data_IF_583756199469
#
_entry.id   IF_583756199469
#
_cell.length_a   1.000
_cell.length_b   1.000
_cell.length_c   1.000
_cell.angle_alpha   90.00
_cell.angle_beta   90.00
_cell.angle_gamma   90.00
#
_symmetry.space_group_name_H-M   'P 1'
#
loop_
_entity.id
_entity.type
_entity.pdbx_description
1 polymer ?
#
# COMPACT_ATOMS: atom_id res chain seq x y z
N UNK A 1 -5.81 8.04 -18.80
CA UNK A 1 -5.12 8.22 -17.63
C UNK A 1 -5.29 7.17 -17.24
N UNK A 2 -4.03 5.93 -17.39
CA UNK A 2 -3.94 5.00 -16.62
C UNK A 2 -3.32 5.11 -14.54
N UNK A 3 -4.72 4.97 -13.81
CA UNK A 3 -3.88 4.58 -12.79
C UNK A 3 -4.03 3.87 -12.11
N UNK A 4 -2.70 3.48 -11.53
CA UNK A 4 -1.68 2.44 -10.38
C UNK A 4 -1.92 2.33 -9.06
N UNK A 5 -2.42 1.54 -8.52
CA UNK A 5 -2.57 1.75 -7.00
C UNK A 5 -1.43 0.64 -6.65
N UNK A 6 -1.49 0.98 -5.08
CA UNK A 6 -0.68 -0.25 -3.79
C UNK A 6 -1.57 -0.14 -3.07
N UNK A 7 -2.48 -1.35 -2.84
CA UNK A 7 -3.06 -1.41 -1.78
C UNK A 7 -2.01 -2.01 -0.56
N UNK A 8 -2.02 -1.49 0.83
CA UNK A 8 -1.39 -2.77 1.92
C UNK A 8 -1.99 -2.61 3.33
N UNK A 9 -2.81 -3.85 3.43
CA UNK A 9 -3.64 -4.11 4.47
C UNK A 9 -3.31 -5.79 4.72
N UNK A 10 -3.06 -5.92 5.78
CA UNK A 10 -2.70 -7.43 6.66
C UNK A 10 -4.27 -8.56 6.06
N UNK A 11 -5.10 -8.12 5.89
CA UNK A 11 -6.29 -9.29 5.51
C UNK A 11 -6.57 -8.96 4.26
N UNK A 12 -6.44 -10.59 4.17
CA UNK A 12 -6.90 -11.06 2.00
C UNK A 12 -8.32 -10.64 1.82
N UNK A 13 -9.18 -10.62 2.64
CA UNK A 13 -10.40 -10.00 1.65
C UNK A 13 -10.63 -8.78 1.68
N UNK A 14 -9.85 -7.49 2.44
CA UNK A 14 -10.02 -6.33 1.90
C UNK A 14 -9.11 -5.91 1.38
N UNK A 15 -8.10 -7.03 0.88
CA UNK A 15 -6.86 -6.27 -0.51
C UNK A 15 -7.66 -6.80 -1.48
N UNK A 16 -8.25 -8.21 -2.15
CA UNK A 16 -9.54 -8.51 -2.92
C UNK A 16 -10.41 -7.60 -2.60
N UNK A 17 -11.52 -7.18 -1.92
CA UNK A 17 -12.34 -6.06 -2.35
C UNK A 17 -12.07 -4.60 -2.75
N UNK A 18 -10.74 -4.18 -2.46
CA UNK A 18 -10.13 -2.96 -2.88
C UNK A 18 -9.97 -3.20 -4.11
N UNK A 19 -9.37 -4.27 -4.52
CA UNK A 19 -9.03 -4.61 -6.01
C UNK A 19 -9.77 -4.69 -6.83
N UNK A 20 -11.54 -5.02 -6.57
CA UNK A 20 -12.21 -5.65 -7.30
C UNK A 20 -12.89 -3.75 -7.40
N UNK A 21 -13.04 -3.23 -6.50
CA UNK A 21 -13.44 -1.78 -6.73
C UNK A 21 -12.43 -1.20 -7.40
N UNK A 22 -11.49 -1.07 -7.27
CA UNK A 22 -10.13 -0.46 -8.46
C UNK A 22 -10.24 -0.15 -9.68
N UNK A 23 -10.74 -1.89 -10.42
CA UNK A 23 -11.03 -2.48 -11.32
C UNK A 23 -12.47 -2.29 -11.75
N UNK A 24 -13.18 -1.94 -11.38
CA UNK A 24 -14.57 -0.95 -11.16
C UNK A 24 -14.35 0.09 -12.07
N UNK A 25 -13.27 0.98 -11.24
CA UNK A 25 -12.70 2.39 -11.58
C UNK A 25 -12.08 2.52 -13.15
N UNK A 26 -11.63 1.10 -13.42
CA UNK A 26 -10.42 1.06 -14.66
C UNK A 26 -9.01 1.31 -14.29
N UNK A 27 -8.64 1.46 -12.69
CA UNK A 27 -7.39 1.64 -12.14
C UNK A 27 -7.24 0.19 -11.83
N UNK A 28 -5.71 -0.43 -11.86
CA UNK A 28 -4.91 -1.49 -11.54
C UNK A 28 -4.09 -1.22 -10.31
N UNK A 29 -4.27 -2.12 -9.76
CA UNK A 29 -4.20 -2.25 -7.82
C UNK A 29 -2.67 -3.57 -7.92
N UNK A 30 -1.64 -3.20 -7.39
CA UNK A 30 -1.11 -4.23 -6.28
C UNK A 30 -1.56 -4.17 -5.04
N UNK A 31 -1.30 -5.38 -4.07
CA UNK A 31 -1.64 -5.42 -3.09
C UNK A 31 -0.97 -6.62 -2.31
N UNK A 32 -0.82 -6.18 -1.03
CA UNK A 32 0.47 -6.95 -0.07
C UNK A 32 0.08 -6.38 1.18
N UNK A 33 0.35 -7.53 2.11
CA UNK A 33 -0.29 -7.83 3.04
C UNK A 33 0.76 -7.58 4.85
N UNK A 34 2.18 -6.94 4.08
CA UNK A 34 2.89 -6.79 5.20
C UNK A 34 4.04 -5.37 4.86
N UNK A 35 4.40 -4.75 5.62
CA UNK A 35 5.24 -3.55 5.16
C UNK A 35 6.55 -4.22 4.64
N UNK A 36 7.28 -5.09 4.59
CA UNK A 36 8.53 -5.99 3.80
C UNK A 36 7.97 -5.54 2.79
N UNK A 37 6.95 -6.32 1.77
CA UNK A 37 6.85 -6.26 0.27
C UNK A 37 6.37 -5.10 0.07
N UNK A 38 5.43 -4.38 0.61
CA UNK A 38 5.18 -3.09 0.32
C UNK A 38 6.42 -1.76 0.23
N UNK A 39 7.45 -2.10 0.68
CA UNK A 39 8.71 -1.49 0.66
C UNK A 39 9.47 -2.49 -1.29
N UNK A 40 9.74 -3.48 -1.00
CA UNK A 40 9.82 -4.28 -2.15
C UNK A 40 9.31 -3.61 -3.72
N UNK A 41 7.74 -3.53 -3.76
CA UNK A 41 7.09 -3.02 -4.84
C UNK A 41 7.66 -1.63 -5.01
N UNK A 42 7.52 -0.58 -3.98
CA UNK A 42 7.90 0.64 -4.11
C UNK A 42 8.99 1.26 -4.44
N UNK A 43 10.02 0.08 -4.15
CA UNK A 43 11.10 0.23 -4.67
C UNK A 43 11.85 -0.35 -6.98
N UNK A 44 10.11 -1.07 -7.09
CA UNK A 44 10.80 -1.98 -8.18
C UNK A 44 9.24 -1.07 -8.89
N UNK A 45 8.30 -0.17 -8.59
CA UNK A 45 7.18 0.16 -9.08
C UNK A 45 7.09 1.54 -9.15
N UNK A 46 6.26 2.31 -9.69
CA UNK A 46 5.65 3.70 -9.55
C UNK A 46 4.48 3.86 -9.38
N UNK A 47 3.69 3.94 -8.35
CA UNK A 47 1.94 4.54 -7.74
C UNK A 47 1.66 5.86 -7.97
N UNK A 48 0.32 5.54 -8.38
CA UNK A 48 -0.36 6.83 -8.59
C UNK A 48 -0.83 7.70 -7.24
N UNK A 49 -0.84 6.63 -6.40
CA UNK A 49 -1.46 6.90 -5.01
C UNK A 49 -1.46 5.10 -3.97
N UNK A 50 -1.59 4.90 -3.06
CA UNK A 50 -1.53 4.29 -1.83
C UNK A 50 -2.56 3.90 -1.39
N UNK A 51 -2.89 3.32 -0.65
CA UNK A 51 -4.23 2.97 0.12
C UNK A 51 -3.73 1.97 1.23
N UNK A 52 -3.22 2.74 2.46
CA UNK A 52 -2.59 2.10 3.53
C UNK A 52 -3.63 1.65 5.01
N UNK A 53 -3.69 0.61 5.27
CA UNK A 53 -3.98 0.39 6.46
C UNK A 53 -2.43 0.55 7.88
N UNK A 54 -3.27 1.29 8.87
CA UNK A 54 -1.95 1.74 10.02
C UNK A 54 -1.48 0.35 10.38
N UNK A 55 -2.28 -0.77 10.48
CA UNK A 55 -2.54 -2.07 11.25
C UNK A 55 -2.04 -2.85 10.72
N UNK A 56 -0.71 -2.91 10.28
CA UNK A 56 -0.26 -3.70 9.44
C UNK A 56 0.89 -4.89 9.99
N UNK A 57 1.76 -5.73 9.96
CA UNK A 57 2.77 -6.49 10.54
C UNK A 57 4.06 -5.64 10.12
N UNK A 58 5.27 -6.25 9.94
CA UNK A 58 6.49 -6.00 9.56
C UNK A 58 6.70 -7.07 8.84
N UNK A 59 6.30 -8.18 8.79
CA UNK A 59 6.47 -9.47 7.69
C UNK A 59 5.15 -10.55 7.96
N UNK A 60 4.64 -11.00 7.20
CA UNK A 60 3.94 -12.06 7.57
C UNK A 60 4.53 -13.13 8.38
N UNK A 61 3.30 -13.34 9.21
CA UNK A 61 3.16 -14.01 10.44
C UNK A 61 3.46 -13.28 11.67
N UNK A 62 3.91 -12.03 11.57
CA UNK A 62 4.53 -11.00 12.63
C UNK A 62 3.18 -10.23 13.31
N UNK A 63 3.01 -9.69 14.46
CA UNK A 63 1.74 -9.10 15.34
C UNK A 63 1.62 -7.35 14.54
N UNK A 64 1.06 -7.67 13.72
CA UNK A 64 -0.15 -6.00 13.36
C UNK A 64 0.50 -5.25 13.94
N UNK A 65 1.02 -3.53 14.15
CA UNK A 65 1.08 -2.65 14.75
C UNK A 65 0.76 -1.58 13.86
N UNK A 66 -0.11 0.01 14.65
CA UNK A 66 -0.40 0.73 13.72
C UNK A 66 0.85 1.78 13.30
N UNK A 67 1.83 1.72 14.56
CA UNK A 67 3.19 2.11 14.38
C UNK A 67 3.76 1.58 13.22
N UNK A 68 4.09 0.38 12.67
CA UNK A 68 4.73 0.07 11.37
C UNK A 68 3.70 0.85 10.39
N UNK A 69 2.77 1.04 10.22
CA UNK A 69 1.85 1.79 8.92
C UNK A 69 2.17 3.31 9.04
N UNK A 70 2.41 3.60 10.27
CA UNK A 70 2.82 5.13 10.29
C UNK A 70 4.41 5.31 10.05
N UNK A 71 5.37 4.22 10.34
CA UNK A 71 6.64 3.96 10.04
C UNK A 71 6.55 4.42 8.19
N UNK A 72 5.82 3.22 7.68
CA UNK A 72 5.73 3.22 6.59
C UNK A 72 5.41 4.41 5.73
N UNK A 73 4.46 5.07 6.32
CA UNK A 73 3.69 6.26 5.62
C UNK A 73 5.04 7.20 5.32
N UNK A 74 6.13 7.64 6.83
CA UNK A 74 7.04 8.72 6.55
C UNK A 74 8.02 8.19 5.56
N UNK A 75 8.64 6.80 5.41
CA UNK A 75 9.31 6.04 4.79
C UNK A 75 8.79 6.55 2.95
N UNK A 76 7.80 6.37 2.85
CA UNK A 76 6.95 6.95 1.48
C UNK A 76 6.92 8.03 1.15
N UNK A 77 6.61 9.12 2.08
CA UNK A 77 6.65 10.54 2.15
C UNK A 77 8.30 11.01 1.91
N UNK A 78 9.14 10.07 2.27
CA UNK A 78 10.35 10.70 2.41
C UNK A 78 11.42 10.09 1.13
N UNK A 79 10.18 9.01 0.17
CA UNK A 79 10.79 8.96 -1.25
C UNK A 79 10.49 9.63 -2.09
N UNK A 80 11.69 9.51 -3.05
CA UNK A 80 12.19 10.60 -4.47
C UNK A 80 10.83 9.73 -5.20
N UNK A 81 9.81 11.09 -5.94
CA UNK A 81 8.87 10.90 -6.60
C UNK A 81 7.44 10.40 -5.46
N UNK A 82 7.54 10.69 -4.63
CA UNK A 82 6.58 9.93 -3.87
C UNK A 82 5.91 10.94 -2.70
N UNK A 83 6.42 12.11 -2.76
CA UNK A 83 6.32 13.24 -1.72
C UNK A 83 4.67 13.53 -1.51
N UNK A 84 4.48 14.00 -3.24
CA UNK A 84 2.70 14.41 -3.05
C UNK A 84 2.13 13.05 -3.76
N UNK A 85 2.02 12.15 -4.16
CA UNK A 85 0.89 11.52 -4.14
C UNK A 85 -0.23 11.03 -3.14
N UNK A 86 -0.77 11.11 -3.35
CA UNK A 86 -2.30 10.82 -2.42
C UNK A 86 -1.73 9.21 -1.65
N UNK A 87 -1.94 9.71 -0.75
CA UNK A 87 -1.76 8.09 0.58
C UNK A 87 -3.13 8.43 1.42
N UNK A 88 -4.05 7.30 1.53
CA UNK A 88 -5.23 7.07 2.00
C UNK A 88 -4.82 6.20 3.05
N UNK A 89 -5.47 6.43 4.30
CA UNK A 89 -5.29 5.48 5.77
C UNK A 89 -6.71 5.52 5.55
#
# INVERSE_FOLDING_TARGET
MSFHALAIDDSPDVLEDVKDRLESLGHTCDGVSCLQCARELLDKNHYTYVLLDLEIPVKYSRPSRIQNGQNLLQEIRSRRGYEDIPIIV
#
